data_IF_347122803363
#
_entry.id   IF_347122803363
#
_cell.length_a   1.000
_cell.length_b   1.000
_cell.length_c   1.000
_cell.angle_alpha   90.00
_cell.angle_beta   90.00
_cell.angle_gamma   90.00
#
_symmetry.space_group_name_H-M   'P 1'
#
loop_
_entity.id
_entity.type
_entity.pdbx_description
1 polymer ?
#
# COMPACT_ATOMS: atom_id res chain seq x y z
N UNK A 1 -0.11 35.61 -19.91
CA UNK A 1 0.18 34.39 -19.05
C UNK A 1 -0.46 32.89 -19.92
N UNK A 2 -1.48 32.87 -20.49
CA UNK A 2 -2.01 31.91 -21.47
C UNK A 2 -0.65 31.97 -22.96
N UNK A 3 -0.33 33.01 -23.47
CA UNK A 3 0.57 32.94 -24.64
C UNK A 3 2.18 32.28 -24.22
N UNK A 4 2.04 32.52 -22.73
CA UNK A 4 3.71 31.99 -22.24
C UNK A 4 3.49 30.42 -22.10
N UNK A 5 2.29 29.68 -21.57
CA UNK A 5 1.73 28.68 -21.42
C UNK A 5 1.61 27.81 -22.71
N UNK A 6 1.07 28.41 -23.44
CA UNK A 6 0.84 27.99 -24.67
C UNK A 6 2.26 27.71 -25.58
N UNK A 7 2.89 28.74 -25.37
CA UNK A 7 4.53 28.33 -25.83
C UNK A 7 5.31 26.99 -25.45
N UNK A 8 5.71 26.95 -24.30
CA UNK A 8 6.44 26.32 -23.25
C UNK A 8 5.71 24.67 -23.61
N UNK A 9 4.32 24.60 -23.81
CA UNK A 9 3.34 23.61 -23.82
C UNK A 9 3.92 23.33 -25.55
N UNK A 10 3.95 24.00 -26.59
CA UNK A 10 4.29 23.64 -27.77
C UNK A 10 5.73 23.52 -27.82
N UNK A 11 6.77 23.85 -27.23
CA UNK A 11 8.20 23.72 -27.21
C UNK A 11 8.63 22.12 -26.38
N UNK A 12 7.33 21.30 -25.06
CA UNK A 12 7.48 20.26 -24.70
C UNK A 12 7.12 19.37 -25.64
N UNK A 13 6.19 19.11 -26.34
CA UNK A 13 5.53 18.42 -27.57
C UNK A 13 6.21 18.46 -28.72
N UNK A 14 6.80 19.56 -28.93
CA UNK A 14 7.36 19.26 -30.21
C UNK A 14 9.15 19.35 -29.99
N UNK A 15 9.90 19.08 -29.12
CA UNK A 15 10.91 19.58 -28.90
C UNK A 15 11.68 18.75 -27.75
N UNK A 16 10.66 18.01 -26.54
CA UNK A 16 10.78 17.20 -25.92
C UNK A 16 11.68 17.71 -24.74
N UNK A 17 11.08 18.75 -24.71
CA UNK A 17 11.58 19.37 -23.66
C UNK A 17 11.27 19.81 -22.19
N UNK A 18 11.89 19.98 -21.18
CA UNK A 18 11.42 19.72 -19.78
C UNK A 18 11.74 21.57 -19.69
N UNK A 19 10.72 22.10 -18.90
CA UNK A 19 10.70 23.45 -17.97
C UNK A 19 9.84 23.41 -17.06
N UNK A 20 10.47 24.69 -15.74
CA UNK A 20 10.16 24.96 -14.71
C UNK A 20 10.21 26.53 -14.63
N UNK A 21 9.23 27.34 -14.31
CA UNK A 21 9.12 28.54 -13.81
C UNK A 21 9.54 28.65 -12.52
N UNK A 22 10.29 29.64 -12.07
CA UNK A 22 10.73 29.80 -10.73
C UNK A 22 10.68 30.85 -10.66
N UNK A 23 10.21 31.75 -9.32
CA UNK A 23 10.13 32.92 -9.28
C UNK A 23 11.08 33.80 -8.46
N UNK A 24 11.99 33.37 -7.95
CA UNK A 24 13.10 33.66 -7.30
C UNK A 24 14.88 32.77 -7.35
N UNK A 25 15.88 33.89 -7.24
CA UNK A 25 17.14 33.05 -7.23
C UNK A 25 17.04 31.63 -6.00
N UNK A 26 16.47 31.90 -4.95
CA UNK A 26 16.48 30.86 -4.17
C UNK A 26 16.17 29.43 -4.31
N UNK A 27 14.92 29.77 -5.26
CA UNK A 27 14.04 28.45 -6.14
C UNK A 27 14.63 27.96 -6.82
N UNK A 28 15.70 28.77 -7.69
CA UNK A 28 16.32 28.14 -8.74
C UNK A 28 18.17 27.73 -8.30
N UNK A 29 18.33 27.94 -7.67
CA UNK A 29 19.62 27.35 -6.62
C UNK A 29 19.15 26.14 -5.92
N UNK A 30 18.22 26.08 -5.34
CA UNK A 30 17.36 24.61 -4.97
C UNK A 30 17.11 23.86 -6.09
N UNK A 31 16.71 24.36 -7.06
CA UNK A 31 16.65 23.36 -8.49
C UNK A 31 18.10 22.81 -8.57
N UNK A 32 18.95 23.56 -9.30
CA UNK A 32 19.65 23.03 -9.62
C UNK A 32 20.56 22.39 -8.95
N UNK A 33 20.19 22.32 -7.53
CA UNK A 33 21.11 21.30 -6.45
C UNK A 33 20.11 20.00 -6.07
N UNK A 34 18.57 20.12 -6.60
CA UNK A 34 17.97 18.68 -6.68
C UNK A 34 18.67 18.49 -7.88
N UNK A 35 18.23 18.58 -9.00
CA UNK A 35 18.60 18.44 -10.55
C UNK A 35 20.78 17.82 -10.62
N UNK A 36 21.54 18.59 -9.72
CA UNK A 36 22.78 17.86 -9.47
C UNK A 36 22.65 16.28 -8.95
N UNK A 37 22.03 16.43 -7.65
CA UNK A 37 21.69 15.28 -6.89
C UNK A 37 20.87 14.09 -7.75
N UNK A 38 19.85 14.84 -8.48
CA UNK A 38 19.07 13.57 -8.98
C UNK A 38 20.22 12.63 -10.14
N UNK A 39 20.86 13.91 -11.27
CA UNK A 39 21.72 13.30 -12.22
C UNK A 39 23.07 12.23 -11.90
N UNK A 40 23.55 12.98 -10.58
CA UNK A 40 24.77 11.93 -9.66
C UNK A 40 23.50 10.69 -9.40
N UNK A 41 22.61 10.54 -8.60
CA UNK A 41 22.27 9.54 -8.35
C UNK A 41 21.55 8.49 -9.11
N UNK A 42 20.84 9.04 -10.43
CA UNK A 42 20.57 8.23 -11.61
C UNK A 42 20.81 6.87 -11.81
N UNK A 43 22.37 6.79 -12.10
CA UNK A 43 23.12 5.33 -12.44
C UNK A 43 22.56 4.45 -11.13
N UNK A 44 22.98 4.79 -10.09
CA UNK A 44 22.42 4.40 -9.29
C UNK A 44 21.29 3.59 -8.77
N UNK A 45 20.18 5.05 -8.67
CA UNK A 45 18.75 4.31 -9.22
C UNK A 45 18.64 3.40 -10.25
N UNK A 46 19.28 3.79 -11.32
CA UNK A 46 18.87 2.70 -12.07
C UNK A 46 19.12 1.11 -12.18
N UNK A 47 20.32 1.16 -11.53
CA UNK A 47 20.47 0.14 -11.12
C UNK A 47 19.51 -0.76 -10.20
N UNK A 48 20.02 -0.35 -8.89
CA UNK A 48 18.72 -0.11 -8.28
C UNK A 48 17.21 -0.49 -8.40
N UNK A 49 16.98 -0.40 -9.50
CA UNK A 49 15.63 -0.31 -10.23
C UNK A 49 15.50 -1.46 -10.77
N UNK A 50 16.49 -2.11 -11.25
CA UNK A 50 16.05 -3.81 -11.75
C UNK A 50 15.91 -4.52 -10.42
N UNK A 51 14.53 -5.08 -10.19
CA UNK A 51 14.16 -5.71 -9.51
C UNK A 51 14.86 -6.97 -9.26
N UNK A 52 15.45 -7.09 -8.19
CA UNK A 52 16.04 -8.52 -7.56
C UNK A 52 14.96 -9.92 -7.71
N UNK A 53 13.67 -9.32 -7.73
CA UNK A 53 12.59 -10.45 -7.71
C UNK A 53 11.42 -9.66 -8.25
N UNK A 54 10.69 -10.44 -9.16
CA UNK A 54 9.67 -9.96 -10.12
C UNK A 54 8.60 -9.55 -9.57
N UNK A 55 8.32 -9.46 -7.78
CA UNK A 55 7.52 -8.84 -7.15
C UNK A 55 7.45 -8.14 -5.77
N UNK A 56 6.72 -7.25 -5.27
CA UNK A 56 6.93 -6.82 -4.16
C UNK A 56 7.80 -6.55 -2.97
N UNK A 57 8.49 -7.80 -3.11
CA UNK A 57 9.92 -8.73 -2.26
C UNK A 57 11.18 -7.53 -2.63
N UNK A 58 11.04 -6.76 -3.11
CA UNK A 58 12.25 -5.83 -2.94
C UNK A 58 11.42 -4.41 -1.53
N UNK A 59 11.92 -4.97 -0.95
CA UNK A 59 11.40 -4.04 0.44
C UNK A 59 12.54 -2.93 0.36
N UNK A 60 12.15 -1.68 -0.01
CA UNK A 60 12.98 -0.47 1.05
C UNK A 60 12.62 -1.22 2.59
N UNK A 61 13.62 -0.49 3.45
CA UNK A 61 13.27 -0.74 4.92
C UNK A 61 12.61 0.77 5.35
N UNK A 62 11.43 1.02 4.08
CA UNK A 62 10.86 2.49 4.60
C UNK A 62 9.31 1.23 5.44
N UNK A 63 9.00 1.69 6.76
CA UNK A 63 7.64 0.95 7.07
C UNK A 63 8.04 -0.45 8.00
N UNK A 64 9.12 -0.70 8.31
CA UNK A 64 9.43 -1.65 9.22
C UNK A 64 9.12 -1.91 10.47
N UNK A 65 8.11 -2.66 11.06
CA UNK A 65 8.03 -2.62 12.40
C UNK A 65 8.98 -3.20 12.97
N UNK A 66 9.65 -2.67 14.28
CA UNK A 66 10.52 -3.01 15.10
C UNK A 66 9.62 -4.12 16.28
N UNK A 67 10.33 -4.86 16.53
CA UNK A 67 9.32 -6.10 17.12
C UNK A 67 10.97 -7.09 18.35
N UNK A 68 10.26 -6.46 19.48
CA UNK A 68 11.62 -6.96 20.91
C UNK A 68 11.43 -8.55 20.72
N UNK A 69 12.66 -8.83 21.77
CA UNK A 69 12.56 -10.40 22.36
C UNK A 69 11.17 -10.98 23.02
N UNK A 70 10.52 -9.76 23.65
CA UNK A 70 9.14 -10.38 24.17
C UNK A 70 7.66 -10.14 23.55
N UNK A 71 8.09 -9.69 22.37
CA UNK A 71 7.18 -9.74 21.45
C UNK A 71 6.27 -8.52 21.14
N UNK A 72 6.79 -7.31 21.87
CA UNK A 72 6.21 -5.68 21.71
C UNK A 72 6.62 -5.85 19.97
N UNK A 73 5.38 -5.19 19.54
CA UNK A 73 5.44 -4.65 18.24
C UNK A 73 4.67 -5.93 17.43
N UNK A 74 4.32 -6.82 17.80
CA UNK A 74 3.66 -8.13 17.09
C UNK A 74 2.38 -8.03 16.32
N UNK A 75 1.46 -6.91 17.29
CA UNK A 75 0.31 -6.45 17.25
C UNK A 75 0.60 -5.28 15.97
N UNK A 76 1.21 -4.81 15.92
CA UNK A 76 1.70 -3.59 15.04
C UNK A 76 1.94 -4.27 13.67
N UNK A 77 2.59 -5.32 13.89
CA UNK A 77 3.26 -5.57 12.99
C UNK A 77 2.02 -6.79 11.95
N UNK A 78 1.53 -7.29 12.78
CA UNK A 78 -0.21 -7.85 12.34
C UNK A 78 -0.75 -6.65 11.59
N UNK A 79 -1.62 -5.56 12.28
CA UNK A 79 -1.70 -4.48 11.32
C UNK A 79 -1.28 -4.15 9.96
N UNK A 80 0.25 -4.12 9.65
CA UNK A 80 1.07 -3.71 8.39
C UNK A 80 0.94 -5.09 7.90
N UNK A 81 1.03 -6.16 7.97
CA UNK A 81 0.69 -7.03 7.53
C UNK A 81 -0.46 -7.38 6.27
N UNK A 82 -1.77 -7.07 7.08
CA UNK A 82 -3.29 -6.72 6.50
C UNK A 82 -3.16 -5.31 6.09
N UNK A 83 -2.22 -4.68 6.15
CA UNK A 83 -2.54 -3.37 5.57
C UNK A 83 -1.58 -3.91 4.21
N UNK A 84 -1.47 -4.49 4.04
CA UNK A 84 -0.40 -4.73 2.44
C UNK A 84 -1.61 -5.23 1.23
N UNK A 85 -2.46 -6.08 2.30
CA UNK A 85 -4.07 -6.27 0.72
C UNK A 85 -4.41 -4.79 0.23
N UNK A 86 -4.71 -4.91 -1.08
CA UNK A 86 -5.39 -3.77 -2.03
C UNK A 86 -6.34 -3.16 -1.28
N UNK A 87 -6.65 -1.77 -0.67
CA UNK A 87 -8.05 -1.54 -0.57
C UNK A 87 -8.00 -1.90 1.51
N UNK A 88 -6.99 -1.99 2.08
CA UNK A 88 -7.09 -1.95 3.82
C UNK A 88 -6.87 -0.93 4.13
N UNK A 89 -7.55 0.03 4.59
CA UNK A 89 -6.76 1.05 5.43
C UNK A 89 -6.83 0.76 6.93
N UNK A 90 -5.88 1.89 7.75
CA UNK A 90 -5.83 1.71 8.96
C UNK A 90 -7.23 0.67 9.88
N UNK A 91 -7.87 1.33 9.81
CA UNK A 91 -9.02 1.25 10.20
C UNK A 91 -9.83 -0.21 10.13
N UNK A 92 -9.62 -0.68 9.04
CA UNK A 92 -9.90 -2.09 8.31
C UNK A 92 -9.28 -3.11 9.05
N UNK A 93 -7.77 -2.57 8.79
CA UNK A 93 -6.76 -3.42 9.72
C UNK A 93 -6.96 -3.41 11.23
N UNK A 94 -6.91 -2.58 11.60
CA UNK A 94 -7.71 -2.66 13.37
C UNK A 94 -9.04 -3.61 13.41
N UNK A 95 -10.08 -3.34 12.73
CA UNK A 95 -11.33 -4.25 13.16
C UNK A 95 -10.88 -5.42 13.03
N UNK A 96 -10.42 -5.82 12.31
CA UNK A 96 -9.88 -7.38 11.58
C UNK A 96 -9.24 -7.89 12.90
N UNK A 97 -8.42 -6.95 13.44
CA UNK A 97 -6.69 -7.62 14.20
C UNK A 97 -8.24 -7.67 15.54
N UNK A 98 -8.57 -6.97 15.67
CA UNK A 98 -9.64 -6.60 16.84
C UNK A 98 -10.50 -8.31 17.53
N UNK A 99 -11.07 -8.42 16.48
CA UNK A 99 -11.21 -9.68 16.64
C UNK A 99 -10.52 -10.94 15.92
N UNK A 100 -9.60 -10.62 15.33
CA UNK A 100 -8.16 -11.69 15.20
C UNK A 100 -6.77 -11.31 15.38
N UNK A 101 -6.58 -11.15 17.18
CA UNK A 101 -5.30 -10.61 17.14
C UNK A 101 -4.00 -10.88 16.60
N UNK A 102 -3.87 -12.18 15.79
CA UNK A 102 -2.55 -12.85 15.36
C UNK A 102 -3.14 -13.51 14.29
N UNK A 103 -2.29 -13.88 12.71
CA UNK A 103 -2.09 -14.91 12.16
C UNK A 103 -2.92 -16.20 12.16
N UNK A 104 -2.17 -16.90 13.18
CA UNK A 104 -2.74 -18.11 13.71
C UNK A 104 -4.07 -18.17 14.61
N UNK A 105 -5.00 -16.89 15.06
CA UNK A 105 -6.28 -16.82 15.41
C UNK A 105 -7.23 -16.74 14.00
N UNK A 106 -6.45 -15.94 12.88
CA UNK A 106 -7.34 -16.02 11.64
C UNK A 106 -7.76 -17.70 11.45
N UNK A 107 -6.39 -17.95 10.66
CA UNK A 107 -6.25 -19.68 10.03
C UNK A 107 -7.01 -20.63 11.19
N UNK A 108 -6.91 -20.62 11.99
CA UNK A 108 -8.04 -21.76 13.21
C UNK A 108 -8.71 -21.13 13.02
N UNK A 109 -9.55 -20.10 12.70
CA UNK A 109 -11.33 -19.65 12.37
C UNK A 109 -11.45 -20.29 11.01
N UNK A 110 -10.57 -19.85 10.38
CA UNK A 110 -10.69 -20.40 8.66
C UNK A 110 -10.71 -22.28 8.83
N UNK A 111 -9.92 -22.53 9.67
CA UNK A 111 -10.22 -24.22 9.65
C UNK A 111 -11.52 -24.69 10.46
N UNK A 112 -12.51 -23.78 11.55
CA UNK A 112 -13.56 -24.18 12.00
C UNK A 112 -14.35 -24.15 10.69
N UNK A 113 -14.49 -23.53 9.98
CA UNK A 113 -15.49 -23.40 9.08
C UNK A 113 -15.51 -24.56 8.41
N UNK A 114 -17.59 -24.94 7.89
CA UNK A 114 -17.80 -26.40 7.66
C UNK A 114 -17.31 -26.07 5.44
N UNK A 115 -17.55 -25.02 5.27
CA UNK A 115 -17.66 -24.98 4.02
C UNK A 115 -16.80 -23.53 3.55
N UNK A 116 -16.13 -23.55 2.06
CA UNK A 116 -15.40 -22.70 1.59
C UNK A 116 -15.96 -21.50 1.81
N UNK A 117 -17.27 -21.49 1.28
CA UNK A 117 -18.50 -19.78 1.37
C UNK A 117 -18.03 -19.32 2.63
N UNK A 118 -18.67 -19.94 3.57
CA UNK A 118 -18.73 -18.93 5.18
C UNK A 118 -17.07 -19.33 5.36
N UNK A 119 -15.96 -19.82 4.95
CA UNK A 119 -14.74 -18.69 5.33
C UNK A 119 -14.29 -18.04 4.75
N UNK A 120 -14.81 -17.70 3.54
CA UNK A 120 -14.80 -16.39 2.40
C UNK A 120 -15.41 -15.36 2.57
N UNK A 121 -16.38 -15.38 3.54
CA UNK A 121 -17.49 -14.53 3.98
C UNK A 121 -17.15 -14.17 5.53
N UNK A 122 -16.09 -15.00 6.21
CA UNK A 122 -15.87 -15.14 7.55
C UNK A 122 -15.44 -13.64 8.36
N UNK A 123 -14.89 -12.49 7.10
CA UNK A 123 -14.30 -11.02 7.79
C UNK A 123 -15.58 -10.25 6.94
N UNK A 124 -16.31 -10.81 6.20
CA UNK A 124 -17.15 -10.02 5.17
C UNK A 124 -18.06 -9.01 6.71
N UNK A 125 -18.33 -9.03 7.49
CA UNK A 125 -19.70 -8.73 8.46
C UNK A 125 -19.13 -7.22 9.76
N UNK A 126 -17.53 -7.83 9.63
CA UNK A 126 -17.11 -7.26 10.58
C UNK A 126 -17.27 -5.77 10.63
N UNK A 127 -17.35 -5.03 11.40
CA UNK A 127 -17.69 -3.78 11.32
C UNK A 127 -16.72 -2.68 11.63
N UNK A 128 -16.15 -1.77 10.47
CA UNK A 128 -15.61 -1.21 10.44
C UNK A 128 -15.93 0.64 10.87
N UNK A 129 -15.10 1.18 12.09
CA UNK A 129 -15.60 2.54 12.73
C UNK A 129 -15.20 3.46 12.33
N UNK A 130 -15.18 4.38 11.08
CA UNK A 130 -14.42 5.61 10.99
C UNK A 130 -14.90 7.01 11.74
N UNK A 131 -13.91 7.65 12.51
CA UNK A 131 -14.25 8.58 12.71
C UNK A 131 -14.75 8.88 14.41
N UNK A 132 -14.78 10.09 14.90
CA UNK A 132 -14.94 10.20 16.55
C UNK A 132 -16.38 10.92 16.60
N UNK A 133 -17.50 10.75 17.48
CA UNK A 133 -18.48 11.68 17.66
C UNK A 133 -19.81 11.18 16.80
N UNK A 134 -20.33 12.17 16.48
CA UNK A 134 -21.67 12.14 16.03
C UNK A 134 -21.20 12.04 14.14
N UNK A 135 -20.30 12.16 13.93
CA UNK A 135 -19.88 11.78 12.73
C UNK A 135 -19.59 10.41 12.36
N UNK A 136 -19.75 9.46 12.89
CA UNK A 136 -19.17 7.89 12.85
C UNK A 136 -20.02 7.60 11.98
N UNK A 137 -19.43 7.00 11.05
CA UNK A 137 -19.33 6.18 9.75
C UNK A 137 -18.96 4.71 10.11
N UNK A 138 -20.09 4.00 9.81
CA UNK A 138 -20.32 2.30 9.69
C UNK A 138 -20.15 1.53 8.99
N UNK A 139 -18.78 1.34 8.14
CA UNK A 139 -18.75 0.17 7.13
C UNK A 139 -18.41 -1.12 7.57
N UNK A 140 -18.79 -2.26 6.70
CA UNK A 140 -18.19 -3.30 7.14
C UNK A 140 -17.26 -3.71 5.98
N UNK A 141 -16.24 -4.50 6.29
CA UNK A 141 -14.70 -5.21 5.12
C UNK A 141 -15.38 -5.34 4.07
N UNK A 142 -16.55 -6.10 4.18
CA UNK A 142 -17.26 -6.04 2.61
C UNK A 142 -16.69 -7.51 2.29
N UNK A 143 -17.06 -8.58 1.47
CA UNK A 143 -17.36 -10.37 1.17
C UNK A 143 -16.03 -10.26 0.26
N UNK A 144 -15.58 -9.02 -1.05
CA UNK A 144 -14.98 -8.82 -1.65
C UNK A 144 -12.98 -8.98 -1.25
N UNK A 145 -12.91 -8.68 0.15
CA UNK A 145 -11.63 -8.45 0.93
C UNK A 145 -11.76 -9.51 1.83
N UNK A 146 -12.66 -10.07 2.34
CA UNK A 146 -12.91 -11.54 3.19
C UNK A 146 -12.83 -12.66 2.60
N UNK A 147 -12.87 -12.52 1.10
CA UNK A 147 -12.68 -13.72 0.20
C UNK A 147 -11.37 -13.68 -0.08
N UNK A 148 -10.48 -13.09 -0.76
CA UNK A 148 -9.28 -12.35 -1.24
C UNK A 148 -8.03 -12.67 0.34
N UNK A 149 -8.45 -12.35 1.38
CA UNK A 149 -7.48 -12.84 2.60
C UNK A 149 -7.74 -14.31 3.00
N UNK A 150 -8.97 -14.67 2.99
CA UNK A 150 -9.09 -16.10 2.95
C UNK A 150 -8.21 -16.65 2.19
N UNK A 151 -8.16 -16.73 0.38
CA UNK A 151 -7.79 -17.16 -0.31
C UNK A 151 -6.25 -17.04 -0.11
N UNK A 152 -5.42 -15.87 0.46
CA UNK A 152 -3.88 -15.71 0.63
C UNK A 152 -3.62 -16.65 1.65
N UNK A 153 -4.21 -16.72 2.85
CA UNK A 153 -4.18 -17.91 3.47
C UNK A 153 -4.57 -19.00 3.94
N UNK A 154 -5.06 -19.38 2.44
CA UNK A 154 -5.74 -20.92 2.55
C UNK A 154 -4.76 -21.08 1.22
N UNK A 155 -4.57 -21.17 0.28
CA UNK A 155 -3.91 -21.12 -1.26
C UNK A 155 -2.71 -21.94 -1.07
N UNK A 156 -2.45 -22.77 -1.67
CA UNK A 156 -0.75 -23.52 -1.99
C UNK A 156 -0.28 -22.92 -3.02
N UNK A 157 -1.21 -22.35 -4.09
CA UNK A 157 -0.60 -21.53 -5.02
C UNK A 157 0.00 -20.57 -5.32
N UNK A 158 1.19 -19.98 -5.39
CA UNK A 158 1.70 -18.47 -5.00
C UNK A 158 1.57 -18.16 -6.21
N UNK A 159 1.38 -18.34 -7.27
CA UNK A 159 0.86 -17.55 -8.61
C UNK A 159 -0.77 -17.45 -8.45
N UNK A 160 -1.55 -17.11 -7.29
CA UNK A 160 -3.02 -17.10 -7.46
C UNK A 160 -2.86 -15.73 -7.45
N UNK A 161 -4.35 -15.58 -8.10
CA UNK A 161 -4.20 -13.94 -8.44
C UNK A 161 -5.50 -13.42 -6.99
N UNK A 162 -5.30 -12.24 -6.35
CA UNK A 162 -5.81 -12.10 -5.32
C UNK A 162 -6.62 -11.48 -5.50
N UNK A 163 -7.01 -10.70 -6.76
CA UNK A 163 -7.86 -9.38 -7.61
C UNK A 163 -8.87 -9.97 -8.29
N UNK A 164 -9.69 -9.61 -8.84
CA UNK A 164 -10.21 -10.14 -9.94
C UNK A 164 -10.01 -10.13 -11.06
N UNK A 165 -9.96 -10.63 -11.72
CA UNK A 165 -9.45 -10.42 -13.45
C UNK A 165 -10.47 -9.48 -14.03
N UNK A 166 -9.50 -8.13 -14.24
CA UNK A 166 -10.25 -7.26 -15.38
C UNK A 166 -10.86 -7.98 -16.72
#
# INVERSE_FOLDING_TARGET
>A
RVDIETALVSAQLQCSLNHRLLEDANKVAMFILQVTKAVAEAPFKHEKGKPSFSWYAEGSSTNTVKVDKSGVGLLKLWHQQLRQFNNVGVEVAQAIAGEYPSPQALIQSYRKCQTFRDASLLLADIPVRRGAGPLVSTRRVGPELSKKIHLFFTTTDPEVSLGQTL
#
